data_IF_731088020212
#
_entry.id   IF_731088020212
#
_cell.length_a   1.000
_cell.length_b   1.000
_cell.length_c   1.000
_cell.angle_alpha   90.00
_cell.angle_beta   90.00
_cell.angle_gamma   90.00
#
_symmetry.space_group_name_H-M   'P 1'
#
loop_
_entity.id
_entity.type
_entity.pdbx_description
1 polymer ?
#
# COMPACT_ATOMS: atom_id res chain seq x y z
N UNK A 1 -41.35 -33.68 -38.11
CA UNK A 1 -39.90 -34.01 -37.32
C UNK A 1 -38.86 -33.26 -37.76
N UNK A 2 -38.31 -32.82 -38.54
CA UNK A 2 -37.43 -32.30 -39.47
C UNK A 2 -37.07 -31.11 -38.78
N UNK A 3 -38.26 -30.05 -38.82
CA UNK A 3 -37.70 -28.59 -38.28
C UNK A 3 -37.70 -28.43 -36.81
N UNK A 4 -38.49 -29.43 -36.02
CA UNK A 4 -38.33 -29.22 -34.86
C UNK A 4 -36.90 -29.84 -34.16
N UNK A 5 -36.30 -30.89 -34.77
CA UNK A 5 -34.82 -31.29 -34.65
C UNK A 5 -34.08 -30.14 -35.05
N UNK A 6 -34.70 -29.01 -35.83
CA UNK A 6 -33.70 -27.76 -36.34
C UNK A 6 -33.79 -26.83 -35.41
N UNK A 7 -34.86 -26.70 -35.02
CA UNK A 7 -34.74 -25.60 -33.81
C UNK A 7 -34.45 -25.53 -32.57
N UNK A 8 -34.31 -27.36 -32.18
CA UNK A 8 -33.46 -27.56 -31.16
C UNK A 8 -32.00 -27.80 -30.73
N UNK A 9 -31.61 -28.11 -32.21
CA UNK A 9 -30.29 -27.89 -32.41
C UNK A 9 -29.37 -26.44 -32.56
N UNK A 10 -30.50 -25.75 -33.07
CA UNK A 10 -30.44 -23.91 -32.51
C UNK A 10 -30.09 -23.47 -31.27
N UNK A 11 -31.63 -23.83 -30.45
CA UNK A 11 -31.43 -23.71 -29.09
C UNK A 11 -30.21 -23.92 -28.31
N UNK A 12 -30.17 -25.04 -28.65
CA UNK A 12 -28.58 -26.20 -27.86
C UNK A 12 -27.40 -25.28 -28.08
N UNK A 13 -26.99 -25.05 -29.68
CA UNK A 13 -25.73 -24.40 -29.59
C UNK A 13 -25.83 -22.97 -29.35
N UNK A 14 -26.99 -22.16 -29.27
CA UNK A 14 -26.90 -20.65 -28.80
C UNK A 14 -27.02 -20.49 -27.02
N UNK A 15 -27.55 -21.54 -26.30
CA UNK A 15 -27.10 -21.80 -24.82
C UNK A 15 -25.76 -22.28 -24.31
N UNK A 16 -25.43 -23.17 -25.63
CA UNK A 16 -23.82 -23.36 -25.54
C UNK A 16 -22.59 -22.23 -25.67
N UNK A 17 -23.19 -21.12 -26.74
CA UNK A 17 -22.23 -19.91 -27.30
C UNK A 17 -22.45 -18.70 -25.96
N UNK A 18 -23.80 -19.22 -25.28
CA UNK A 18 -23.69 -18.23 -24.05
C UNK A 18 -23.16 -18.34 -22.47
N UNK A 19 -22.83 -20.17 -22.44
CA UNK A 19 -22.20 -20.77 -21.39
C UNK A 19 -20.43 -20.61 -21.66
N UNK A 20 -20.39 -20.48 -23.03
CA UNK A 20 -18.38 -20.42 -22.91
C UNK A 20 -18.41 -18.53 -22.89
N UNK A 21 -19.34 -17.78 -23.08
CA UNK A 21 -19.04 -16.43 -23.08
C UNK A 21 -18.87 -16.09 -21.70
N UNK A 22 -18.85 -16.97 -20.92
CA UNK A 22 -18.57 -16.26 -18.76
C UNK A 22 -17.31 -16.85 -18.80
N UNK A 23 -16.95 -18.26 -19.02
CA UNK A 23 -15.90 -18.67 -18.77
C UNK A 23 -14.20 -18.21 -19.25
N UNK A 24 -14.51 -17.33 -20.09
CA UNK A 24 -12.99 -16.76 -20.78
C UNK A 24 -13.09 -15.77 -20.08
N UNK A 25 -14.03 -14.58 -19.60
CA UNK A 25 -13.75 -13.20 -18.61
C UNK A 25 -13.42 -13.99 -17.36
N UNK A 26 -13.68 -15.20 -16.40
CA UNK A 26 -13.35 -15.44 -15.39
C UNK A 26 -11.98 -15.95 -15.32
N UNK A 27 -11.74 -16.80 -16.35
CA UNK A 27 -10.28 -17.08 -16.74
C UNK A 27 -9.49 -15.99 -16.15
N UNK A 28 -9.43 -14.69 -17.66
CA UNK A 28 -8.47 -13.67 -17.90
C UNK A 28 -9.03 -12.94 -16.19
N UNK A 29 -9.88 -12.85 -15.68
CA UNK A 29 -9.98 -12.22 -13.99
C UNK A 29 -8.99 -13.25 -13.24
N UNK A 30 -8.95 -14.23 -13.10
CA UNK A 30 -8.56 -15.17 -12.19
C UNK A 30 -6.78 -14.88 -12.31
N UNK A 31 -6.50 -14.92 -14.36
CA UNK A 31 -5.04 -14.19 -14.68
C UNK A 31 -4.37 -13.12 -13.69
N UNK A 32 -5.25 -12.15 -14.15
CA UNK A 32 -5.18 -10.93 -13.19
C UNK A 32 -4.98 -10.72 -11.86
N UNK A 33 -5.95 -11.41 -11.34
CA UNK A 33 -6.04 -11.43 -9.79
C UNK A 33 -4.75 -12.06 -9.25
N UNK A 34 -4.36 -13.12 -9.98
CA UNK A 34 -3.24 -13.68 -9.79
C UNK A 34 -1.42 -13.11 -9.63
N UNK A 35 -1.69 -12.26 -10.92
CA UNK A 35 -0.52 -11.55 -11.34
C UNK A 35 -0.74 -10.03 -9.86
N UNK A 36 -2.10 -9.93 -9.76
CA UNK A 36 -1.92 -8.73 -8.70
C UNK A 36 -1.51 -9.23 -6.98
N UNK A 37 -2.22 -10.43 -6.83
CA UNK A 37 -1.70 -11.11 -5.47
C UNK A 37 -0.38 -11.08 -5.38
N UNK A 38 0.49 -11.76 -6.61
CA UNK A 38 2.24 -12.00 -6.79
C UNK A 38 2.78 -10.52 -6.55
N UNK A 39 2.25 -9.50 -6.74
CA UNK A 39 2.71 -8.50 -6.86
C UNK A 39 2.59 -7.66 -5.41
N UNK A 40 1.59 -7.71 -5.39
CA UNK A 40 0.95 -7.15 -3.54
C UNK A 40 1.94 -8.03 -2.87
N UNK A 41 2.21 -9.25 -2.60
CA UNK A 41 3.49 -10.10 -1.53
C UNK A 41 4.50 -9.41 -1.94
N UNK A 42 4.91 -8.68 -2.96
CA UNK A 42 6.59 -8.52 -3.45
C UNK A 42 6.21 -7.15 -2.44
N UNK A 43 5.07 -6.50 -2.99
CA UNK A 43 5.55 -4.75 -2.52
C UNK A 43 5.53 -4.91 -0.96
N UNK A 44 4.70 -5.75 -0.28
CA UNK A 44 4.72 -5.85 0.83
C UNK A 44 5.74 -6.14 1.86
N UNK A 45 6.40 -7.13 1.48
CA UNK A 45 7.74 -7.52 1.91
C UNK A 45 8.95 -6.65 1.13
N UNK A 46 8.78 -5.62 0.26
CA UNK A 46 9.90 -4.97 0.08
C UNK A 46 8.98 -3.92 1.45
N UNK A 47 8.46 -3.11 1.12
CA UNK A 47 7.72 -2.08 2.65
C UNK A 47 8.03 -2.16 3.60
N UNK A 48 7.80 -3.73 3.87
CA UNK A 48 8.55 -4.57 5.53
C UNK A 48 10.28 -3.83 5.16
N UNK A 49 11.07 -4.29 4.54
CA UNK A 49 12.77 -4.26 4.42
C UNK A 49 12.86 -3.37 4.22
N UNK A 50 12.26 -1.97 3.76
CA UNK A 50 12.94 -0.60 3.49
C UNK A 50 12.47 0.05 5.20
N UNK A 51 11.15 -0.50 6.01
CA UNK A 51 10.88 0.17 7.00
C UNK A 51 11.71 -0.67 8.44
N UNK A 52 12.32 -1.56 7.79
CA UNK A 52 13.18 -2.53 8.74
C UNK A 52 14.05 -3.41 8.42
N UNK A 53 15.34 -3.35 8.75
CA UNK A 53 16.45 -4.14 8.03
C UNK A 53 17.51 -4.17 7.34
N UNK A 54 18.17 -4.65 7.31
CA UNK A 54 19.76 -3.74 6.30
C UNK A 54 19.70 -3.25 5.29
N UNK A 55 18.54 -3.38 4.25
CA UNK A 55 18.12 -2.63 3.38
C UNK A 55 17.04 -1.41 3.75
N UNK A 56 16.97 -0.81 4.83
CA UNK A 56 16.32 0.32 5.63
C UNK A 56 16.48 1.47 4.59
N UNK A 57 15.72 2.38 4.65
CA UNK A 57 15.41 3.10 3.39
C UNK A 57 15.56 4.73 4.08
N UNK A 58 15.61 5.97 3.28
CA UNK A 58 15.20 7.09 4.12
C UNK A 58 13.33 6.98 3.77
N UNK A 59 13.18 8.20 4.75
CA UNK A 59 11.79 8.20 5.03
C UNK A 59 10.79 8.82 3.84
N UNK A 60 11.90 9.57 2.39
CA UNK A 60 11.63 10.34 1.32
C UNK A 60 11.67 8.89 0.57
N UNK A 61 12.65 7.87 0.11
CA UNK A 61 12.58 7.44 -0.76
C UNK A 61 11.58 5.96 -0.01
N UNK A 62 11.18 5.20 1.04
CA UNK A 62 10.11 5.18 1.24
C UNK A 62 8.96 5.43 0.80
N UNK A 63 8.68 6.78 0.71
CA UNK A 63 7.31 7.68 0.03
C UNK A 63 7.42 7.32 -1.23
N UNK A 64 8.53 7.49 -1.95
CA UNK A 64 8.51 7.69 -3.53
C UNK A 64 8.38 6.20 -3.48
N UNK A 65 9.28 5.18 -3.66
CA UNK A 65 8.68 4.01 -3.56
C UNK A 65 7.03 3.27 -3.57
N UNK A 66 6.48 3.93 -2.50
CA UNK A 66 5.06 3.57 -1.73
C UNK A 66 4.07 4.52 -3.11
N UNK A 67 4.74 5.64 -3.79
CA UNK A 67 4.25 6.26 -4.50
C UNK A 67 3.64 5.47 -6.14
N UNK A 68 5.11 5.01 -6.07
CA UNK A 68 5.01 4.37 -7.67
C UNK A 68 4.84 3.37 -7.89
N UNK A 69 4.67 2.37 -6.70
CA UNK A 69 4.32 0.99 -7.21
C UNK A 69 2.33 0.57 -6.63
N UNK A 70 2.26 1.71 -5.68
CA UNK A 70 0.66 1.46 -5.66
C UNK A 70 0.15 2.09 -6.83
N UNK A 71 0.27 3.14 -7.64
CA UNK A 71 0.56 3.62 -9.01
C UNK A 71 0.31 2.53 -10.03
N UNK A 72 1.17 1.80 -9.95
CA UNK A 72 1.22 0.90 -10.83
C UNK A 72 0.24 -0.25 -10.29
N UNK A 73 0.03 -0.98 -9.62
CA UNK A 73 -1.27 -1.82 -8.77
C UNK A 73 -2.53 -1.72 -8.79
N UNK A 74 -2.93 0.23 -8.81
CA UNK A 74 -4.01 0.59 -8.83
C UNK A 74 -4.40 0.29 -10.37
N UNK A 75 -3.35 0.28 -11.68
CA UNK A 75 -3.58 -0.10 -12.88
C UNK A 75 -4.30 -0.99 -12.99
N UNK A 76 -3.17 -2.15 -12.14
CA UNK A 76 -4.22 -3.45 -12.49
C UNK A 76 -5.66 -3.72 -11.44
N UNK A 77 -5.49 -3.00 -10.45
CA UNK A 77 -7.44 -2.97 -9.86
C UNK A 77 -8.25 -2.16 -10.98
N UNK A 78 -7.67 -1.06 -11.73
CA UNK A 78 -9.01 -1.00 -12.95
C UNK A 78 -9.11 -2.17 -13.95
N UNK A 79 -7.85 -2.44 -14.46
CA UNK A 79 -8.45 -3.48 -15.34
C UNK A 79 -8.70 -4.95 -15.05
N UNK A 80 -8.83 -5.30 -13.39
CA UNK A 80 -9.39 -6.45 -13.51
C UNK A 80 -11.18 -5.92 -13.16
N UNK A 81 -11.28 -4.39 -12.63
CA UNK A 81 -12.47 -3.68 -12.60
C UNK A 81 -13.25 -3.61 -13.86
N UNK A 82 -12.65 -3.66 -15.02
CA UNK A 82 -13.50 -3.64 -16.26
C UNK A 82 -14.08 -4.82 -16.31
N UNK A 83 -13.34 -5.96 -16.16
CA UNK A 83 -14.15 -6.98 -16.41
C UNK A 83 -14.76 -7.98 -15.36
N UNK A 84 -14.60 -7.35 -13.95
CA UNK A 84 -15.44 -7.82 -12.73
C UNK A 84 -16.81 -6.58 -12.71
N UNK A 85 -17.33 -5.44 -13.62
CA UNK A 85 -18.17 -4.97 -13.88
C UNK A 85 -19.30 -5.58 -14.64
N UNK A 86 -19.36 -6.48 -15.09
CA UNK A 86 -20.36 -7.63 -16.10
C UNK A 86 -20.54 -8.74 -14.83
N UNK A 87 -20.07 -9.48 -13.76
CA UNK A 87 -20.31 -10.37 -13.44
C UNK A 87 -20.30 -9.65 -11.45
N UNK A 88 -21.69 -10.01 -10.87
CA UNK A 88 -21.26 -10.31 -9.64
C UNK A 88 -20.71 -10.73 -8.65
N UNK A 89 -20.35 -11.90 -8.80
CA UNK A 89 -19.14 -12.58 -7.87
C UNK A 89 -17.51 -12.47 -8.04
N UNK A 90 -16.95 -11.77 -9.94
CA UNK A 90 -16.43 -11.00 -10.13
C UNK A 90 -15.79 -9.43 -9.48
N UNK A 91 -17.13 -8.97 -9.11
CA UNK A 91 -17.73 -7.93 -8.56
C UNK A 91 -17.46 -7.42 -7.15
N UNK A 92 -18.10 -8.54 -6.75
CA UNK A 92 -17.54 -8.43 -5.55
C UNK A 92 -16.26 -8.72 -4.93
N UNK A 93 -15.56 -9.95 -5.46
CA UNK A 93 -14.11 -10.29 -5.08
C UNK A 93 -13.36 -9.15 -5.80
N UNK A 94 -13.37 -8.49 -6.71
CA UNK A 94 -12.70 -6.57 -7.21
C UNK A 94 -13.31 -5.83 -5.84
N UNK A 95 -14.24 -5.66 -5.26
CA UNK A 95 -14.60 -5.20 -4.36
C UNK A 95 -13.45 -4.76 -2.83
N UNK A 96 -13.38 -6.49 -2.33
CA UNK A 96 -12.92 -7.05 -1.57
C UNK A 96 -11.75 -6.33 -1.71
N UNK A 97 -10.75 -6.60 -3.05
CA UNK A 97 -9.52 -6.76 -3.32
C UNK A 97 -9.26 -5.28 -3.00
N UNK A 98 -9.53 -4.38 -3.51
CA UNK A 98 -9.84 -2.92 -4.16
C UNK A 98 -9.51 -2.55 -2.61
N UNK A 99 -10.71 -3.18 -1.84
CA UNK A 99 -10.72 -2.14 0.14
C UNK A 99 -9.53 -2.78 0.59
N UNK A 100 -9.13 -4.08 0.36
CA UNK A 100 -7.44 -4.59 1.54
C UNK A 100 -6.62 -3.67 1.01
N UNK A 101 -6.31 -3.42 -0.65
CA UNK A 101 -5.69 -2.51 -1.33
C UNK A 101 -5.52 -1.05 -0.52
N UNK A 102 -6.33 -0.24 -0.60
CA UNK A 102 -6.29 1.28 -0.04
C UNK A 102 -6.56 1.30 0.99
N UNK A 103 -7.01 -0.02 2.26
CA UNK A 103 -7.04 0.20 3.74
C UNK A 103 -4.91 0.03 3.70
N UNK A 104 -4.44 -0.70 2.75
CA UNK A 104 -2.90 -1.02 2.98
C UNK A 104 -1.85 -0.08 2.58
N UNK A 105 -2.41 1.03 1.66
CA UNK A 105 -1.84 2.07 1.17
C UNK A 105 -1.94 3.48 2.68
N UNK A 106 -2.80 3.01 2.83
CA UNK A 106 -3.19 4.20 3.64
C UNK A 106 -2.65 4.22 4.83
N UNK A 107 -2.48 3.12 5.45
CA UNK A 107 -1.67 2.88 6.78
C UNK A 107 -0.13 3.52 6.71
N UNK A 108 0.13 2.58 5.36
CA UNK A 108 1.38 2.64 5.12
C UNK A 108 1.83 4.12 4.83
N UNK A 109 0.94 5.23 4.44
CA UNK A 109 0.87 6.32 4.36
C UNK A 109 0.76 7.28 5.57
N UNK A 110 0.19 7.00 6.56
CA UNK A 110 -0.25 6.94 8.25
C UNK A 110 1.11 6.82 8.75
N UNK A 111 1.50 5.49 8.65
CA UNK A 111 3.19 5.65 9.38
C UNK A 111 4.35 6.36 8.69
N UNK A 112 4.53 6.69 7.20
CA UNK A 112 5.32 7.74 6.92
C UNK A 112 5.14 9.08 7.45
N UNK A 113 4.25 9.61 7.55
CA UNK A 113 2.87 10.87 8.11
C UNK A 113 4.33 10.67 9.71
N UNK A 114 3.44 9.81 10.48
CA UNK A 114 4.02 9.77 12.08
C UNK A 114 5.90 10.07 12.13
N UNK A 115 6.41 8.78 10.97
CA UNK A 115 7.85 8.99 10.87
C UNK A 115 8.29 10.39 10.88
N UNK A 116 7.99 11.22 9.80
CA UNK A 116 8.23 12.83 9.25
C UNK A 116 8.09 13.76 10.32
N UNK A 117 7.00 13.12 11.07
CA UNK A 117 6.42 14.12 12.62
C UNK A 117 7.43 14.23 13.68
N UNK A 118 7.97 12.74 13.61
CA UNK A 118 8.75 12.45 14.68
C UNK A 118 10.09 13.21 14.40
N UNK A 119 10.67 12.64 13.32
CA UNK A 119 11.54 13.46 12.78
C UNK A 119 11.88 14.84 12.58
N UNK A 120 10.87 15.31 12.83
CA UNK A 120 10.91 17.13 12.90
C UNK A 120 10.42 17.28 13.99
N UNK A 121 9.87 16.67 15.07
CA UNK A 121 10.25 16.76 16.37
C UNK A 121 11.52 16.83 17.00
N UNK A 122 12.38 15.98 16.73
CA UNK A 122 13.76 15.71 17.07
C UNK A 122 14.85 16.68 16.56
N UNK A 123 14.20 17.05 15.67
CA UNK A 123 15.32 18.57 14.83
C UNK A 123 14.96 19.75 15.91
N UNK A 124 13.96 20.03 16.35
CA UNK A 124 13.65 20.98 16.68
C UNK A 124 13.92 20.78 18.36
N UNK A 125 13.97 19.49 18.93
CA UNK A 125 14.36 19.69 20.06
C UNK A 125 16.16 19.49 20.36
N UNK A 126 16.59 19.29 18.85
CA UNK A 126 18.37 18.74 19.23
C UNK A 126 18.28 20.62 19.18
N UNK A 127 17.79 20.93 18.73
CA UNK A 127 18.03 23.61 18.51
C UNK A 127 18.01 23.71 20.08
N UNK A 128 17.08 23.03 20.99
CA UNK A 128 17.40 23.44 22.35
C UNK A 128 18.12 22.68 22.76
N UNK A 129 19.36 23.51 22.99
CA UNK A 129 20.43 23.14 23.63
C UNK A 129 19.82 23.44 25.01
N UNK A 130 19.85 22.65 25.82
CA UNK A 130 19.20 22.49 27.40
C UNK A 130 20.20 23.92 27.94
N UNK A 131 19.72 25.00 28.49
CA UNK A 131 20.00 26.03 29.34
C UNK A 131 20.59 24.97 30.38
N UNK A 132 21.71 24.24 30.50
CA UNK A 132 21.96 23.92 31.85
C UNK A 132 22.42 25.25 32.15
N UNK A 133 21.57 26.05 32.80
CA UNK A 133 22.08 26.94 33.80
C UNK A 133 22.95 26.24 34.94
N UNK A 134 23.93 26.07 34.73
CA UNK A 134 24.46 25.82 36.20
C UNK A 134 24.40 26.69 37.41
N UNK A 135 23.56 26.32 38.20
CA UNK A 135 23.04 27.28 39.05
C UNK A 135 24.34 27.46 39.70
N UNK A 136 25.45 26.34 40.03
CA UNK A 136 26.46 26.40 40.75
C UNK A 136 27.60 27.36 40.17
N UNK A 137 27.83 27.58 39.15
CA UNK A 137 28.84 28.04 38.25
C UNK A 137 28.44 28.93 38.36
N UNK A 138 27.05 29.84 38.20
CA UNK A 138 26.58 31.09 38.04
C UNK A 138 26.48 31.90 39.77
N UNK A 139 26.30 31.26 40.53
CA UNK A 139 26.66 31.54 41.88
C UNK A 139 27.95 32.13 42.23
N UNK A 140 29.21 31.19 42.23
CA UNK A 140 30.97 31.50 42.24
C UNK A 140 31.10 32.46 41.62
N UNK A 141 30.39 32.09 40.38
CA UNK A 141 31.22 33.99 39.48
C UNK A 141 30.58 35.37 39.56
N UNK A 142 28.91 35.39 40.20
CA UNK A 142 28.68 36.28 40.65
C UNK A 142 29.33 36.69 42.15
N UNK A 143 29.71 35.73 42.62
CA UNK A 143 30.14 36.20 44.11
C UNK A 143 32.19 36.69 43.81
N UNK A 144 32.60 36.61 42.55
CA UNK A 144 33.76 36.23 42.81
C UNK A 144 34.94 35.32 42.89
N UNK A 145 34.20 34.27 43.49
CA UNK A 145 35.06 32.87 43.98
C UNK A 145 35.60 32.04 42.74
N UNK A 146 36.86 31.77 42.92
CA UNK A 146 37.27 30.55 41.90
C UNK A 146 36.25 29.12 41.86
N UNK A 147 35.97 29.05 40.95
CA UNK A 147 35.00 27.56 40.25
C UNK A 147 36.14 26.35 40.91
N UNK A 148 36.34 25.85 41.55
CA UNK A 148 37.06 24.32 42.17
C UNK A 148 37.38 23.48 41.33
N UNK A 149 38.24 23.16 40.43
CA UNK A 149 38.54 22.06 39.34
C UNK A 149 37.87 20.80 39.79
N UNK A 150 37.14 19.86 39.46
CA UNK A 150 36.77 18.65 39.46
C UNK A 150 37.43 17.49 39.42
#
# INVERSE_FOLDING_TARGET
>A
MKQLLRLLAVALCVMGCLLTAGCGEEEAYNKLKNEYVAMYKDWDKKCEAMSSGPTKKSTDERETFLKETSTEMQKKLDEMKKIASKDTNLNNDYLKLQKEFDESVENRYAGIREVKAIEKMRKESSGLKPALVDPIGDYYKKKGMPIAPR
#
